data_IF_788988739268
#
_entry.id   IF_788988739268
#
_cell.length_a   1.000
_cell.length_b   1.000
_cell.length_c   1.000
_cell.angle_alpha   90.00
_cell.angle_beta   90.00
_cell.angle_gamma   90.00
#
_symmetry.space_group_name_H-M   'P 1'
#
loop_
_entity.id
_entity.type
_entity.pdbx_description
1 polymer ?
#
# COMPACT_ATOMS: atom_id res chain seq x y z
N UNK A 1 -47.71 -4.46 49.29
CA UNK A 1 -47.97 -3.17 48.01
C UNK A 1 -47.90 -1.89 48.73
N UNK A 2 -47.23 -0.57 48.24
CA UNK A 2 -46.63 -0.46 46.60
C UNK A 2 -45.60 -0.33 46.62
N UNK A 3 -44.99 0.37 45.62
CA UNK A 3 -45.01 0.83 43.64
C UNK A 3 -44.21 0.71 43.21
N UNK A 4 -43.92 0.56 41.73
CA UNK A 4 -43.74 1.28 40.15
C UNK A 4 -42.03 1.09 40.39
N UNK A 5 -41.75 -0.07 39.95
CA UNK A 5 -40.27 0.13 39.00
C UNK A 5 -40.40 0.31 37.73
N UNK A 6 -40.93 1.64 36.94
CA UNK A 6 -40.53 1.77 35.49
C UNK A 6 -39.61 0.94 34.68
N UNK A 7 -39.62 -0.04 34.05
CA UNK A 7 -39.38 -0.51 32.93
C UNK A 7 -38.65 0.30 32.25
N UNK A 8 -37.89 0.92 32.12
CA UNK A 8 -36.95 1.72 30.49
C UNK A 8 -37.14 0.32 29.46
N UNK A 9 -37.75 0.56 28.75
CA UNK A 9 -37.20 -0.63 27.41
C UNK A 9 -35.73 0.66 26.72
N UNK A 10 -34.79 -0.44 27.32
CA UNK A 10 -33.54 -0.05 26.52
C UNK A 10 -33.69 -0.70 25.38
N UNK A 11 -34.02 0.14 24.26
CA UNK A 11 -33.47 0.29 23.16
C UNK A 11 -31.84 0.69 22.73
N UNK A 12 -31.02 -0.22 23.07
CA UNK A 12 -29.60 0.77 23.41
C UNK A 12 -29.51 0.76 21.67
N UNK A 13 -29.77 1.59 20.91
CA UNK A 13 -29.28 2.54 19.50
C UNK A 13 -27.59 1.71 20.21
N UNK A 14 -26.86 0.90 19.58
CA UNK A 14 -25.50 0.77 19.80
C UNK A 14 -24.94 1.64 18.99
N UNK A 15 -24.36 2.93 19.28
CA UNK A 15 -23.36 3.61 18.75
C UNK A 15 -22.66 3.31 18.38
N UNK A 16 -22.48 3.26 17.27
CA UNK A 16 -21.83 3.47 15.75
C UNK A 16 -20.52 4.68 15.83
N UNK A 17 -19.69 4.09 16.59
CA UNK A 17 -18.65 5.43 16.79
C UNK A 17 -17.32 4.93 15.97
N UNK A 18 -17.35 3.95 15.46
CA UNK A 18 -16.26 3.61 15.14
C UNK A 18 -15.57 3.45 13.81
N UNK A 19 -16.98 3.86 12.73
CA UNK A 19 -17.06 3.26 11.00
C UNK A 19 -16.64 4.69 10.25
N UNK A 20 -15.49 5.39 10.79
CA UNK A 20 -15.10 6.72 9.83
C UNK A 20 -13.08 6.28 10.04
N UNK A 21 -13.07 7.10 8.83
CA UNK A 21 -11.73 6.99 8.51
C UNK A 21 -10.97 8.40 9.81
N UNK A 22 -10.03 8.14 10.50
CA UNK A 22 -9.59 9.18 11.24
C UNK A 22 -7.89 8.67 11.27
N UNK A 23 -7.47 8.76 9.84
CA UNK A 23 -6.08 8.79 9.69
C UNK A 23 -5.12 9.61 9.85
N UNK A 24 -4.18 10.10 10.45
CA UNK A 24 -3.26 10.67 10.40
C UNK A 24 -2.63 11.88 9.28
N UNK A 25 -2.44 12.87 9.38
CA UNK A 25 -2.22 13.80 7.70
C UNK A 25 -0.80 13.68 7.45
N UNK A 26 0.31 13.08 8.41
CA UNK A 26 0.91 11.91 8.38
C UNK A 26 0.84 11.05 7.39
N UNK A 27 -0.58 10.83 6.84
CA UNK A 27 -0.98 10.32 5.74
C UNK A 27 -1.79 10.45 4.80
N UNK A 28 -1.60 11.95 4.55
CA UNK A 28 -2.33 12.56 2.94
C UNK A 28 -1.40 13.00 2.19
N UNK A 29 -1.95 13.62 1.08
CA UNK A 29 -1.11 14.10 0.09
C UNK A 29 -1.62 14.54 -1.40
N UNK A 30 -1.88 15.77 -1.22
CA UNK A 30 -1.71 16.03 -3.26
C UNK A 30 -1.39 15.35 -4.15
N UNK A 31 -2.55 14.60 -4.95
CA UNK A 31 -2.20 14.32 -6.33
C UNK A 31 -2.39 15.37 -7.74
N UNK A 32 -1.77 15.86 -8.36
CA UNK A 32 -1.62 16.61 -9.75
C UNK A 32 -3.10 16.16 -9.92
N UNK A 33 -3.60 16.66 -11.20
CA UNK A 33 -5.25 16.51 -11.83
C UNK A 33 -5.08 15.67 -13.32
N UNK A 34 -3.28 15.43 -13.02
CA UNK A 34 -2.78 14.77 -14.47
C UNK A 34 -3.19 13.17 -13.91
N UNK A 35 -3.00 12.45 -12.84
CA UNK A 35 -2.79 11.31 -12.37
C UNK A 35 -4.46 10.81 -12.24
N UNK A 36 -4.64 9.67 -12.32
CA UNK A 36 -6.22 9.70 -12.07
C UNK A 36 -6.30 8.78 -10.79
N UNK A 37 -7.49 8.62 -10.62
CA UNK A 37 -7.78 8.38 -8.80
C UNK A 37 -6.91 6.57 -8.93
N UNK A 38 -7.36 5.54 -10.02
CA UNK A 38 -7.04 4.45 -9.60
C UNK A 38 -5.60 4.30 -9.69
N UNK A 39 -4.37 5.13 -10.27
CA UNK A 39 -3.04 5.21 -10.57
C UNK A 39 -2.84 5.84 -9.23
N UNK A 40 -3.46 6.88 -8.60
CA UNK A 40 -2.77 7.38 -7.41
C UNK A 40 -3.60 6.36 -5.96
N UNK A 41 -4.21 5.34 -6.06
CA UNK A 41 -4.14 4.45 -4.63
C UNK A 41 -3.79 3.01 -5.18
N UNK A 42 -2.53 3.49 -5.69
CA UNK A 42 -1.45 2.37 -6.28
C UNK A 42 -0.36 2.59 -5.69
N UNK A 43 -0.33 4.09 -5.52
CA UNK A 43 1.49 5.19 -5.35
C UNK A 43 1.80 4.75 -3.96
N UNK A 44 0.86 5.00 -2.40
CA UNK A 44 1.24 5.57 -1.25
C UNK A 44 2.11 4.35 -0.46
N UNK A 45 1.24 2.85 -0.36
CA UNK A 45 1.82 2.27 -0.11
C UNK A 45 2.92 1.23 -0.86
N UNK A 46 2.70 1.17 -1.83
CA UNK A 46 3.43 -0.27 -2.59
C UNK A 46 5.00 0.84 -3.10
N UNK A 47 5.29 1.92 -3.79
CA UNK A 47 5.99 2.54 -4.15
C UNK A 47 6.73 3.34 -3.04
N UNK A 48 6.20 3.67 -2.42
CA UNK A 48 6.73 3.93 -0.74
C UNK A 48 7.75 3.33 -0.32
N UNK A 49 7.16 1.73 -0.35
CA UNK A 49 8.13 0.73 0.35
C UNK A 49 9.27 0.01 -0.21
N UNK A 50 8.77 0.50 -1.66
CA UNK A 50 9.97 0.08 -2.93
C UNK A 50 11.06 1.22 -2.76
N UNK A 51 10.99 2.42 -2.60
CA UNK A 51 11.45 3.36 -2.75
C UNK A 51 12.34 3.52 -1.19
N UNK A 52 11.65 3.49 -0.08
CA UNK A 52 12.49 3.26 1.11
C UNK A 52 13.07 2.30 1.12
N UNK A 53 12.99 0.87 0.79
CA UNK A 53 13.70 -0.48 0.84
C UNK A 53 14.54 -0.23 -0.22
N UNK A 54 14.55 0.38 -1.51
CA UNK A 54 15.97 0.45 -2.54
C UNK A 54 16.95 1.44 -2.42
N UNK A 55 16.05 2.53 -2.36
CA UNK A 55 16.99 4.00 -2.20
C UNK A 55 17.67 3.97 -1.22
N UNK A 56 16.67 3.74 0.00
CA UNK A 56 17.58 4.23 1.48
C UNK A 56 18.00 3.10 2.34
N UNK A 57 17.26 2.17 2.00
CA UNK A 57 18.11 0.66 3.25
C UNK A 57 19.34 -0.02 2.18
N UNK A 58 18.89 -0.23 0.66
CA UNK A 58 20.00 -0.62 -0.06
C UNK A 58 20.78 -0.03 -0.55
N UNK A 59 20.50 1.56 -0.82
CA UNK A 59 20.91 2.44 -1.62
C UNK A 59 21.51 1.87 -3.11
N UNK A 60 20.76 1.56 -3.35
CA UNK A 60 20.53 1.04 -5.41
C UNK A 60 21.27 2.19 -5.61
N UNK A 61 22.30 1.47 -7.10
CA UNK A 61 22.85 2.70 -7.68
C UNK A 61 22.58 2.15 -9.02
N UNK A 62 23.13 2.96 -10.08
CA UNK A 62 22.83 2.94 -11.36
C UNK A 62 23.41 2.24 -11.55
N UNK A 63 22.76 0.89 -12.71
CA UNK A 63 23.16 -0.05 -13.59
C UNK A 63 23.50 -1.32 -12.70
N UNK A 64 23.39 -1.85 -11.10
CA UNK A 64 23.29 -2.29 -10.56
C UNK A 64 22.53 -3.83 -10.56
N UNK A 65 22.63 -5.31 -10.44
CA UNK A 65 21.85 -5.94 -10.64
C UNK A 65 20.89 -6.50 -9.18
N UNK A 66 19.51 -6.49 -9.60
CA UNK A 66 18.45 -6.49 -8.64
C UNK A 66 17.62 -7.66 -9.12
N UNK A 67 17.53 -8.57 -7.92
CA UNK A 67 16.71 -9.27 -7.58
C UNK A 67 15.39 -9.32 -7.08
N UNK A 68 13.86 -9.54 -7.28
CA UNK A 68 12.94 -9.01 -6.99
C UNK A 68 12.00 -10.52 -7.00
N UNK A 69 11.76 -10.86 -5.80
CA UNK A 69 10.62 -11.41 -5.51
C UNK A 69 9.12 -11.32 -5.58
N UNK A 70 8.44 -12.15 -6.16
CA UNK A 70 7.00 -11.66 -6.20
C UNK A 70 6.51 -11.01 -7.26
N UNK A 71 7.41 -10.70 -8.27
CA UNK A 71 7.55 -9.70 -9.35
C UNK A 71 6.69 -9.16 -9.87
N UNK A 72 5.44 -9.85 -10.18
CA UNK A 72 4.50 -9.82 -10.59
C UNK A 72 3.34 -9.17 -9.54
N UNK A 73 3.36 -8.94 -8.28
CA UNK A 73 2.47 -8.40 -7.62
C UNK A 73 2.15 -7.11 -7.34
N UNK A 74 1.49 -6.29 -6.69
CA UNK A 74 1.73 -4.99 -6.51
C UNK A 74 2.60 -4.19 -6.23
N UNK A 75 3.57 -4.59 -4.67
CA UNK A 75 4.55 -4.24 -4.47
C UNK A 75 6.01 -4.97 -5.33
N UNK A 76 5.89 -5.42 -6.10
CA UNK A 76 6.62 -6.47 -6.82
C UNK A 76 6.91 -5.53 -7.37
N UNK A 77 6.06 -4.85 -8.34
CA UNK A 77 6.08 -4.33 -9.81
C UNK A 77 6.45 -3.29 -9.65
N UNK A 78 6.05 -2.29 -8.56
CA UNK A 78 6.61 -1.21 -7.83
C UNK A 78 8.02 -1.34 -7.86
N UNK A 79 8.81 -2.18 -7.36
CA UNK A 79 10.00 -2.38 -6.80
C UNK A 79 10.73 -2.61 -8.22
N UNK A 80 10.53 -3.43 -9.21
CA UNK A 80 10.70 -3.51 -10.63
C UNK A 80 10.72 -2.02 -10.96
N UNK A 81 9.91 -1.58 -11.08
CA UNK A 81 9.29 0.27 -11.61
C UNK A 81 10.26 0.95 -11.53
N UNK A 82 10.19 1.17 -9.91
CA UNK A 82 11.18 1.71 -9.35
C UNK A 82 13.24 1.31 -9.66
N UNK A 83 13.25 0.18 -9.55
CA UNK A 83 14.59 -0.21 -10.16
C UNK A 83 14.91 -0.04 -11.88
N UNK A 84 14.31 -0.46 -12.22
CA UNK A 84 14.16 -0.37 -13.63
C UNK A 84 14.35 1.13 -14.08
N UNK A 85 13.29 2.24 -13.87
CA UNK A 85 12.85 2.92 -14.87
C UNK A 85 13.63 3.98 -13.93
N UNK A 86 13.79 4.15 -12.63
CA UNK A 86 14.56 5.31 -11.62
C UNK A 86 16.12 5.24 -12.03
N UNK A 87 16.60 3.53 -10.95
CA UNK A 87 17.20 3.34 -10.93
C UNK A 87 18.14 2.79 -12.39
N UNK A 88 17.63 2.69 -13.73
CA UNK A 88 18.54 2.02 -14.61
C UNK A 88 19.40 0.65 -14.31
N UNK A 89 18.55 -0.16 -13.37
CA UNK A 89 19.27 -1.44 -12.73
C UNK A 89 18.59 -2.42 -13.68
N UNK A 90 20.02 -3.79 -13.79
CA UNK A 90 19.20 -4.79 -14.07
C UNK A 90 18.23 -5.87 -13.60
N UNK A 91 16.91 -5.80 -13.48
CA UNK A 91 16.16 -6.52 -12.63
C UNK A 91 16.04 -7.80 -13.46
N UNK A 92 15.96 -8.33 -12.17
CA UNK A 92 15.61 -9.83 -12.79
C UNK A 92 14.20 -10.42 -11.57
N UNK A 93 13.55 -10.51 -11.98
CA UNK A 93 11.85 -11.01 -11.66
C UNK A 93 11.63 -12.40 -11.35
N UNK A 94 11.31 -13.07 -10.08
CA UNK A 94 10.89 -14.25 -9.98
C UNK A 94 9.15 -14.35 -9.78
N UNK A 95 8.75 -14.93 -10.14
CA UNK A 95 7.40 -14.77 -10.23
C UNK A 95 6.80 -16.37 -9.87
N UNK A 96 5.41 -16.50 -10.46
CA UNK A 96 5.13 -18.01 -9.78
C UNK A 96 4.66 -18.91 -11.41
N UNK A 97 4.39 -18.13 -12.61
CA UNK A 97 3.93 -18.62 -13.65
C UNK A 97 4.58 -17.56 -14.47
N UNK A 98 5.27 -18.57 -16.21
CA UNK A 98 5.59 -17.64 -16.93
C UNK A 98 4.75 -16.60 -17.71
N UNK A 99 3.55 -16.68 -17.54
CA UNK A 99 2.44 -15.34 -18.11
C UNK A 99 2.90 -14.65 -17.00
N UNK A 100 3.15 -14.29 -15.59
CA UNK A 100 3.79 -13.03 -14.61
C UNK A 100 4.81 -12.94 -14.95
N UNK A 101 5.40 -13.63 -15.45
CA UNK A 101 7.30 -13.58 -15.88
C UNK A 101 7.23 -12.53 -16.92
N UNK A 102 6.60 -12.74 -17.79
CA UNK A 102 6.24 -12.03 -19.15
C UNK A 102 5.52 -10.50 -18.57
N UNK A 103 4.53 -10.54 -18.06
CA UNK A 103 4.00 -9.07 -17.76
C UNK A 103 5.57 -8.26 -16.92
N UNK A 104 6.42 -8.63 -15.88
CA UNK A 104 7.29 -8.20 -15.44
C UNK A 104 8.24 -7.98 -16.56
N UNK A 105 8.69 -8.99 -17.50
CA UNK A 105 9.84 -7.99 -18.85
C UNK A 105 8.75 -7.00 -19.60
N UNK A 106 7.83 -7.05 -19.77
CA UNK A 106 7.43 -5.69 -20.30
C UNK A 106 7.39 -4.83 -19.40
N UNK A 107 7.26 -4.70 -18.13
CA UNK A 107 7.38 -3.49 -17.67
C UNK A 107 8.98 -3.33 -16.93
N UNK A 108 9.85 -3.79 -17.64
CA UNK A 108 11.19 -3.33 -17.85
C UNK A 108 11.96 -4.06 -17.27
N UNK A 109 11.65 -5.24 -16.55
CA UNK A 109 12.63 -6.08 -15.64
C UNK A 109 13.71 -6.57 -17.26
N UNK A 110 15.03 -6.67 -16.91
CA UNK A 110 15.80 -7.72 -17.76
C UNK A 110 15.80 -8.65 -18.15
N UNK A 111 15.35 -9.50 -17.09
CA UNK A 111 14.94 -10.92 -17.25
C UNK A 111 13.69 -11.43 -16.22
N UNK A 112 13.00 -12.11 -16.06
CA UNK A 112 12.05 -12.67 -15.75
C UNK A 112 12.20 -14.08 -15.58
N UNK A 113 11.80 -14.99 -14.20
CA UNK A 113 11.09 -16.45 -14.86
C UNK A 113 10.85 -17.32 -13.43
N UNK A 114 10.76 -18.13 -13.26
CA UNK A 114 9.65 -18.98 -11.80
C UNK A 114 11.11 -19.27 -11.57
N UNK A 115 10.41 -19.40 -9.80
CA UNK A 115 11.51 -19.73 -8.86
C UNK A 115 12.65 -20.97 -8.65
N UNK A 116 12.64 -21.82 -9.66
CA UNK A 116 13.65 -22.44 -10.18
C UNK A 116 14.81 -22.54 -9.68
N UNK A 117 15.82 -22.75 -8.75
CA UNK A 117 16.68 -23.12 -8.35
C UNK A 117 18.06 -22.79 -9.46
N UNK A 118 18.10 -23.86 -10.22
CA UNK A 118 19.26 -23.77 -11.45
C UNK A 118 18.92 -22.63 -12.47
N UNK A 119 18.14 -22.18 -12.85
CA UNK A 119 17.36 -21.32 -13.94
C UNK A 119 18.00 -20.00 -13.11
N UNK A 120 17.27 -19.92 -12.07
CA UNK A 120 17.63 -18.74 -11.22
C UNK A 120 19.48 -18.59 -10.85
N UNK A 121 20.25 -19.51 -10.64
CA UNK A 121 21.44 -19.23 -10.48
C UNK A 121 22.01 -18.87 -11.75
N UNK A 122 21.99 -20.10 -12.97
CA UNK A 122 22.25 -19.56 -14.55
C UNK A 122 21.57 -17.80 -14.79
N UNK A 123 20.49 -17.55 -14.68
CA UNK A 123 20.15 -16.05 -14.87
C UNK A 123 21.16 -15.11 -14.44
N UNK A 124 21.38 -15.59 -13.13
CA UNK A 124 21.82 -14.34 -12.27
C UNK A 124 23.34 -13.97 -12.75
N UNK A 125 23.79 -15.48 -13.32
CA UNK A 125 25.27 -15.64 -13.34
C UNK A 125 25.70 -15.39 -14.61
N UNK A 126 24.55 -15.24 -15.43
CA UNK A 126 24.91 -14.41 -16.76
C UNK A 126 24.33 -12.99 -16.52
N UNK A 127 23.51 -12.45 -16.05
CA UNK A 127 23.62 -10.82 -16.23
C UNK A 127 24.58 -10.40 -15.43
N UNK A 128 24.71 -10.93 -14.34
CA UNK A 128 26.07 -10.12 -12.89
C UNK A 128 26.86 -10.81 -13.37
N UNK A 129 27.31 -11.29 -14.93
CA UNK A 129 28.75 -11.62 -15.31
C UNK A 129 29.53 -12.32 -13.84
N UNK A 130 29.06 -13.16 -13.11
CA UNK A 130 29.16 -13.89 -12.21
C UNK A 130 29.36 -13.60 -10.71
N UNK A 131 28.93 -12.09 -10.90
CA UNK A 131 29.49 -11.86 -9.48
C UNK A 131 28.12 -11.46 -8.27
N UNK A 132 26.87 -12.28 -8.93
CA UNK A 132 25.26 -12.34 -8.12
C UNK A 132 25.19 -11.07 -7.72
N UNK A 133 23.69 -10.90 -7.46
CA UNK A 133 22.70 -9.92 -7.27
C UNK A 133 23.39 -8.46 -6.37
N UNK A 134 23.48 -7.93 -6.55
CA UNK A 134 24.15 -6.42 -5.71
C UNK A 134 22.85 -6.38 -4.61
N UNK A 135 21.43 -6.13 -4.74
CA UNK A 135 20.24 -6.23 -4.12
C UNK A 135 19.35 -7.04 -4.53
N UNK A 136 18.97 -7.95 -2.82
CA UNK A 136 17.52 -8.71 -3.54
C UNK A 136 16.27 -7.93 -2.73
N UNK A 137 15.61 -7.74 -3.43
CA UNK A 137 14.12 -7.01 -2.86
C UNK A 137 13.59 -8.55 -2.82
N UNK A 138 12.61 -8.83 -1.32
CA UNK A 138 12.14 -9.96 -0.93
C UNK A 138 10.56 -9.36 -0.32
N UNK A 139 9.78 -10.21 -1.38
CA UNK A 139 8.33 -9.93 -1.02
C UNK A 139 7.27 -11.43 -0.46
N UNK A 140 7.83 -12.33 -0.58
CA UNK A 140 7.65 -13.47 -0.59
C UNK A 140 7.96 -14.14 0.93
N UNK A 141 8.44 -14.33 1.51
CA UNK A 141 9.45 -15.14 1.86
C UNK A 141 8.95 -16.37 1.67
N UNK A 142 9.85 -17.92 2.41
CA UNK A 142 9.47 -19.30 2.30
C UNK A 142 10.78 -19.58 1.59
N UNK A 143 10.07 -20.79 0.71
CA UNK A 143 10.70 -21.76 -0.07
C UNK A 143 11.51 -20.37 -1.26
N UNK A 144 10.55 -19.38 -1.56
CA UNK A 144 11.02 -18.33 -2.55
C UNK A 144 12.34 -17.51 -2.11
N UNK A 145 12.31 -17.18 -1.06
CA UNK A 145 13.61 -16.61 -0.33
C UNK A 145 14.45 -17.40 -0.07
N UNK A 146 14.24 -18.56 0.05
CA UNK A 146 15.23 -19.25 0.67
C UNK A 146 15.95 -19.97 -0.31
N UNK A 147 15.59 -20.09 -2.11
CA UNK A 147 16.39 -20.06 -2.80
C UNK A 147 16.69 -18.95 -3.73
N UNK A 148 16.18 -17.99 -3.49
CA UNK A 148 16.66 -16.39 -3.89
C UNK A 148 17.53 -15.80 -3.40
N UNK A 149 18.12 -16.22 -1.93
CA UNK A 149 19.16 -15.36 -1.27
C UNK A 149 20.41 -16.13 -1.76
N UNK A 150 20.32 -17.51 -2.30
CA UNK A 150 21.56 -17.72 -2.41
C UNK A 150 22.58 -17.16 -3.98
N UNK A 151 21.69 -15.97 -4.23
CA UNK A 151 21.79 -15.44 -5.62
C UNK A 151 22.33 -13.89 -5.37
N UNK A 152 22.62 -13.83 -3.94
CA UNK A 152 23.43 -12.70 -3.54
C UNK A 152 24.69 -12.03 -3.83
N UNK A 153 25.12 -11.46 -4.40
CA UNK A 153 26.78 -11.52 -4.40
C UNK A 153 27.38 -11.00 -3.46
N UNK A 154 28.69 -10.78 -3.19
CA UNK A 154 29.34 -9.76 -2.05
C UNK A 154 29.24 -8.31 -1.80
N UNK A 155 29.27 -8.23 -0.77
CA UNK A 155 28.54 -6.91 0.11
C UNK A 155 26.91 -6.69 -0.53
N UNK A 156 26.36 -7.60 -0.87
CA UNK A 156 24.80 -7.44 -1.32
C UNK A 156 23.94 -7.32 0.14
N UNK A 157 22.86 -6.73 -0.65
CA UNK A 157 21.82 -6.72 0.38
C UNK A 157 20.49 -6.63 0.08
N UNK A 158 19.97 -7.66 1.08
CA UNK A 158 18.27 -8.63 1.15
C UNK A 158 17.73 -7.54 1.64
N UNK A 159 17.02 -6.85 0.90
CA UNK A 159 15.84 -6.19 1.75
C UNK A 159 14.52 -7.12 1.91
N UNK A 160 13.89 -7.31 2.70
CA UNK A 160 12.70 -8.18 2.99
C UNK A 160 11.09 -7.02 3.56
N UNK A 161 10.66 -7.01 2.88
CA UNK A 161 9.60 -6.31 2.53
C UNK A 161 8.46 -6.99 3.06
N UNK A 162 7.90 -7.91 2.48
CA UNK A 162 6.48 -8.99 3.01
C UNK A 162 6.93 -10.45 2.72
N UNK A 163 5.93 -10.92 3.18
CA UNK A 163 5.70 -12.54 3.28
C UNK A 163 4.24 -12.91 2.61
N UNK A 164 4.47 -12.58 1.52
CA UNK A 164 3.24 -12.70 0.82
C UNK A 164 3.23 -14.85 0.56
N UNK A 165 4.04 -15.36 1.18
CA UNK A 165 3.90 -16.83 1.44
C UNK A 165 3.03 -17.30 2.55
N UNK A 166 2.97 -16.20 3.42
CA UNK A 166 2.75 -16.32 5.05
C UNK A 166 3.28 -17.22 5.43
N UNK A 167 4.80 -17.29 5.43
CA UNK A 167 5.71 -18.22 5.88
C UNK A 167 6.84 -17.21 6.23
N UNK A 168 7.79 -16.97 7.12
CA UNK A 168 9.14 -16.70 7.81
C UNK A 168 9.82 -17.45 7.03
N UNK A 169 10.82 -16.86 6.25
CA UNK A 169 12.17 -17.36 5.21
C UNK A 169 13.00 -17.60 6.85
N UNK A 170 13.45 -19.02 6.72
CA UNK A 170 14.74 -19.41 6.95
C UNK A 170 16.18 -19.24 6.87
N UNK A 171 16.78 -18.07 7.41
CA UNK A 171 18.52 -17.90 7.17
C UNK A 171 19.45 -18.61 7.61
N UNK A 172 20.37 -19.15 7.27
CA UNK A 172 21.80 -19.86 7.38
C UNK A 172 22.11 -18.88 7.78
N UNK A 173 22.33 -18.15 9.23
CA UNK A 173 23.42 -17.30 9.58
C UNK A 173 24.74 -16.96 8.80
N UNK A 174 25.26 -18.65 8.86
CA UNK A 174 26.94 -18.79 8.30
C UNK A 174 26.84 -18.17 7.19
N UNK A 175 26.01 -18.09 6.19
CA UNK A 175 25.99 -17.93 5.11
C UNK A 175 26.51 -15.83 4.62
N UNK A 176 26.08 -15.60 5.60
CA UNK A 176 26.38 -13.66 6.13
C UNK A 176 28.31 -13.93 6.47
N UNK A 177 29.05 -14.85 6.60
CA UNK A 177 30.24 -14.97 6.07
C UNK A 177 30.63 -15.09 5.13
N UNK A 178 30.28 -15.72 4.16
CA UNK A 178 31.24 -16.83 2.75
C UNK A 178 30.54 -15.37 1.69
N UNK A 179 29.77 -14.72 1.43
CA UNK A 179 29.16 -13.62 0.40
C UNK A 179 29.86 -12.54 1.29
N UNK A 180 29.36 -12.19 2.68
CA UNK A 180 29.94 -11.04 2.92
C UNK A 180 28.52 -10.00 3.01
N UNK A 181 27.35 -10.42 3.20
CA UNK A 181 26.16 -9.45 3.12
C UNK A 181 25.50 -9.19 4.14
N UNK A 182 24.39 -8.12 3.78
CA UNK A 182 23.59 -7.63 4.93
C UNK A 182 21.90 -8.07 4.93
N UNK A 183 21.65 -7.99 5.61
CA UNK A 183 19.80 -8.71 5.86
C UNK A 183 19.34 -7.22 6.48
N UNK A 184 18.25 -7.55 5.90
CA UNK A 184 17.77 -5.93 6.70
C UNK A 184 15.94 -5.93 5.75
N UNK A 185 15.06 -5.39 6.78
CA UNK A 185 13.63 -5.09 6.84
C UNK A 185 13.51 -4.00 6.19
N UNK A 186 12.54 -3.75 5.89
CA UNK A 186 11.75 -2.47 5.53
C UNK A 186 10.64 -2.59 5.77
N UNK A 187 10.17 -1.32 6.84
CA UNK A 187 8.47 -1.42 7.15
C UNK A 187 7.88 0.30 7.09
N UNK A 188 7.12 0.92 6.35
CA UNK A 188 6.92 1.56 5.83
C UNK A 188 5.85 2.28 7.04
N UNK A 189 5.44 1.50 7.83
CA UNK A 189 4.81 1.93 9.22
C UNK A 189 5.47 2.31 10.43
N UNK A 190 6.73 1.41 10.30
CA UNK A 190 8.11 1.98 11.53
C UNK A 190 8.92 3.00 11.25
N UNK A 191 8.67 3.49 9.72
CA UNK A 191 9.30 4.62 9.51
C UNK A 191 8.20 5.94 9.73
N UNK A 192 7.01 5.82 9.94
CA UNK A 192 6.38 6.94 9.91
C UNK A 192 6.51 7.02 11.52
N UNK A 193 6.65 5.86 12.85
CA UNK A 193 6.34 6.27 14.08
C UNK A 193 8.03 6.61 14.60
N UNK A 194 9.08 5.76 13.88
CA UNK A 194 10.38 5.92 14.52
C UNK A 194 11.41 6.98 13.50
N UNK A 195 10.61 7.59 12.40
CA UNK A 195 11.32 8.22 11.42
C UNK A 195 10.61 9.19 10.72
N UNK A 196 9.70 10.37 11.38
CA UNK A 196 8.87 11.23 11.08
C UNK A 196 9.07 12.20 10.43
N UNK A 197 10.91 12.46 10.52
CA UNK A 197 11.22 13.36 9.56
C UNK A 197 12.05 12.88 7.99
N UNK A 198 12.39 11.49 8.19
CA UNK A 198 12.60 10.66 6.98
C UNK A 198 11.26 10.55 6.45
N UNK A 199 10.13 10.72 6.68
CA UNK A 199 9.07 10.46 6.54
C UNK A 199 8.74 11.59 5.44
N UNK A 200 9.01 12.74 6.43
CA UNK A 200 8.10 14.12 6.11
C UNK A 200 9.24 15.02 5.43
N UNK A 201 8.73 15.95 4.49
CA UNK A 201 9.28 17.00 3.86
C UNK A 201 8.97 18.25 4.53
N UNK A 202 10.14 18.87 5.13
CA UNK A 202 10.30 20.33 5.23
C UNK A 202 10.42 21.26 3.41
N UNK A 203 9.36 22.09 3.94
CA UNK A 203 9.29 23.08 3.12
C UNK A 203 8.71 22.95 1.10
N UNK A 204 7.49 23.14 1.19
CA UNK A 204 7.95 23.49 -0.81
C UNK A 204 6.68 24.33 -0.90
N UNK A 205 6.51 25.92 -1.48
CA UNK A 205 5.37 26.39 -1.28
C UNK A 205 4.42 25.61 -2.89
N UNK A 206 3.43 25.49 -2.51
CA UNK A 206 2.66 24.73 -3.77
C UNK A 206 1.13 26.21 -3.29
N UNK A 207 1.06 26.87 -4.49
CA UNK A 207 0.01 27.78 -4.68
C UNK A 207 -1.35 27.04 -4.82
N UNK A 208 -2.26 27.56 -3.82
CA UNK A 208 -3.38 26.97 -4.21
C UNK A 208 -4.11 26.98 -5.23
N UNK A 209 -5.18 25.79 -5.43
CA UNK A 209 -5.99 25.65 -6.69
C UNK A 209 -6.81 26.72 -6.57
N UNK A 210 -7.48 26.52 -7.48
CA UNK A 210 -8.78 27.36 -7.69
C UNK A 210 -9.87 26.43 -7.36
N UNK A 211 -11.12 26.78 -6.15
CA UNK A 211 -12.23 26.28 -5.62
C UNK A 211 -12.75 26.10 -6.89
N UNK A 212 -13.35 24.89 -6.80
CA UNK A 212 -14.37 24.64 -7.83
C UNK A 212 -15.43 24.23 -6.40
N UNK A 213 -16.77 24.82 -6.97
CA UNK A 213 -17.87 24.37 -5.59
C UNK A 213 -18.66 23.02 -6.30
N UNK A 214 -18.14 21.64 -5.99
CA UNK A 214 -19.18 20.76 -5.72
C UNK A 214 -19.85 20.98 -4.38
N UNK A 215 -21.19 21.34 -4.59
CA UNK A 215 -22.37 21.34 -2.95
C UNK A 215 -22.65 20.23 -3.31
N UNK A 216 -22.87 18.82 -2.96
CA UNK A 216 -23.40 17.79 -3.12
C UNK A 216 -23.41 17.22 -1.52
N UNK A 217 -25.15 17.55 -0.26
CA UNK A 217 -25.07 17.31 0.71
C UNK A 217 -25.63 15.57 0.63
N UNK A 218 -24.88 14.56 0.71
CA UNK A 218 -25.19 13.47 0.98
C UNK A 218 -25.86 13.48 2.86
N UNK A 219 -27.35 12.73 3.01
CA UNK A 219 -27.45 12.88 4.36
C UNK A 219 -26.62 10.98 4.77
N UNK A 220 -26.03 10.10 4.05
CA UNK A 220 -25.65 9.22 4.02
C UNK A 220 -24.35 8.88 2.99
N UNK A 221 -23.96 7.75 3.11
CA UNK A 221 -22.98 6.89 2.24
C UNK A 221 -22.50 5.52 2.11
N UNK A 222 -22.58 4.67 1.25
CA UNK A 222 -22.10 3.35 1.47
C UNK A 222 -20.62 3.18 1.92
N UNK A 223 -20.46 1.91 2.81
CA UNK A 223 -19.28 1.33 3.17
C UNK A 223 -19.45 0.10 3.07
N UNK A 224 -18.25 -0.70 3.38
CA UNK A 224 -17.77 -2.46 3.11
C UNK A 224 -17.56 -2.65 4.59
N UNK A 225 -18.69 -3.02 5.58
CA UNK A 225 -18.50 -3.38 6.76
C UNK A 225 -18.25 -4.78 7.21
N UNK A 226 -17.28 -5.01 7.94
CA UNK A 226 -16.98 -6.38 8.48
C UNK A 226 -17.15 -6.67 10.04
N UNK A 227 -18.50 -7.24 10.12
CA UNK A 227 -19.21 -7.44 11.54
C UNK A 227 -18.03 -8.50 12.23
N UNK A 228 -17.54 -8.90 11.95
CA UNK A 228 -16.21 -9.81 12.52
C UNK A 228 -15.57 -10.84 11.68
N UNK A 229 -14.27 -11.13 11.95
CA UNK A 229 -13.05 -11.41 11.09
C UNK A 229 -13.97 -13.23 10.63
N UNK A 230 -13.26 -13.36 9.42
CA UNK A 230 -13.94 -14.79 8.44
C UNK A 230 -14.96 -14.89 8.06
N UNK A 231 -15.62 -13.30 7.89
CA UNK A 231 -17.29 -13.40 7.43
C UNK A 231 -17.35 -11.91 6.23
N UNK A 232 -18.02 -12.70 5.09
CA UNK A 232 -17.84 -11.26 3.92
C UNK A 232 -18.24 -10.18 4.42
N UNK A 233 -17.74 -9.55 3.94
CA UNK A 233 -18.24 -7.67 4.36
C UNK A 233 -19.64 -7.36 3.70
N UNK A 234 -20.34 -6.79 4.34
CA UNK A 234 -21.71 -6.12 4.18
C UNK A 234 -21.82 -4.75 3.56
N UNK A 235 -22.28 -4.89 2.69
CA UNK A 235 -22.44 -3.15 1.76
C UNK A 235 -23.47 -2.93 3.19
N UNK A 236 -23.15 -1.56 3.71
CA UNK A 236 -24.01 -0.41 4.64
C UNK A 236 -24.47 0.98 4.28
N UNK A 237 -25.49 1.75 4.24
CA UNK A 237 -25.13 2.96 4.31
C UNK A 237 -25.36 3.22 6.12
N UNK A 238 -24.00 4.66 6.18
CA UNK A 238 -23.80 5.74 7.41
C UNK A 238 -24.26 6.89 6.96
N UNK A 239 -24.34 7.64 8.17
CA UNK A 239 -24.47 8.45 8.15
C UNK A 239 -23.37 9.69 8.21
N UNK A 240 -23.78 10.62 6.98
CA UNK A 240 -22.17 11.46 7.08
C UNK A 240 -22.20 12.18 8.52
N UNK A 241 -20.36 12.55 8.75
CA UNK A 241 -20.10 12.93 10.00
C UNK A 241 -19.25 14.57 9.58
N UNK A 242 -19.32 15.45 10.29
CA UNK A 242 -18.58 16.14 9.78
C UNK A 242 -17.41 16.40 10.19
N UNK A 243 -16.24 17.55 9.54
CA UNK A 243 -15.09 16.90 9.78
C UNK A 243 -14.89 18.29 10.87
N UNK A 244 -14.65 17.36 11.81
CA UNK A 244 -13.96 18.35 13.48
C UNK A 244 -12.56 18.72 13.28
N UNK A 245 -11.69 19.76 14.32
CA UNK A 245 -10.71 20.24 14.15
C UNK A 245 -9.67 19.10 13.97
N UNK A 246 -8.66 19.97 13.12
CA UNK A 246 -7.65 18.98 12.01
C UNK A 246 -7.99 17.75 11.29
N UNK A 247 -9.60 17.99 10.92
CA UNK A 247 -9.63 16.91 10.40
C UNK A 247 -10.54 17.04 8.55
N UNK A 248 -9.89 16.30 7.81
CA UNK A 248 -10.54 16.51 6.49
C UNK A 248 -11.69 15.28 6.00
N UNK A 249 -12.59 15.56 5.18
CA UNK A 249 -13.25 14.55 5.10
C UNK A 249 -13.22 14.38 3.57
N UNK A 250 -13.10 13.43 2.99
CA UNK A 250 -12.29 12.86 1.63
C UNK A 250 -13.51 12.05 0.64
N UNK A 251 -14.21 12.50 0.13
CA UNK A 251 -15.20 11.73 -0.82
C UNK A 251 -14.13 10.45 -1.94
N UNK A 252 -13.89 9.70 -1.30
CA UNK A 252 -12.98 8.54 -1.91
C UNK A 252 -13.29 7.70 -3.06
N UNK A 253 -12.40 8.14 -4.00
CA UNK A 253 -12.98 7.87 -5.46
C UNK A 253 -12.47 6.30 -5.88
N UNK A 254 -11.01 6.09 -5.24
CA UNK A 254 -10.04 4.93 -5.29
C UNK A 254 -9.99 4.18 -4.34
N UNK A 255 -9.41 3.01 -3.67
CA UNK A 255 -8.81 2.49 -3.15
C UNK A 255 -7.85 1.05 -3.08
N UNK A 256 -7.02 0.67 -2.82
CA UNK A 256 -5.90 0.04 -3.15
C UNK A 256 -6.47 -0.99 -2.36
N UNK A 257 -6.61 -2.35 -2.54
CA UNK A 257 -6.52 -3.58 -1.74
C UNK A 257 -5.16 -3.92 -1.29
N UNK A 258 -4.85 -3.95 0.36
CA UNK A 258 -3.28 -4.61 -0.14
C UNK A 258 -3.41 -5.56 1.58
N UNK A 259 -2.51 -6.07 1.58
CA UNK A 259 -2.27 -7.70 2.58
C UNK A 259 -2.68 -7.31 3.76
N UNK A 260 -2.51 -5.63 4.49
CA UNK A 260 -3.39 -6.08 5.63
C UNK A 260 -5.02 -6.09 5.73
N UNK A 261 -5.83 -5.78 4.51
CA UNK A 261 -6.79 -5.79 4.48
C UNK A 261 -7.05 -7.48 4.44
N UNK A 262 -6.51 -8.16 3.66
CA UNK A 262 -6.82 -9.52 3.81
C UNK A 262 -6.50 -10.21 5.05
N UNK A 263 -5.72 -9.70 5.93
CA UNK A 263 -4.99 -10.08 7.22
C UNK A 263 -6.46 -9.79 8.04
N UNK A 264 -6.72 -8.50 8.29
CA UNK A 264 -7.73 -8.18 9.06
C UNK A 264 -9.25 -8.87 9.42
N UNK A 265 -9.44 -8.77 7.30
CA UNK A 265 -10.62 -9.66 7.37
C UNK A 265 -10.78 -10.70 7.45
N UNK A 266 -9.57 -11.86 7.66
CA UNK A 266 -9.63 -13.17 8.26
C UNK A 266 -8.89 -13.26 10.23
N UNK A 267 -8.76 -12.01 10.30
CA UNK A 267 -8.46 -12.03 12.24
C UNK A 267 -7.11 -12.37 11.98
N UNK A 268 -6.40 -12.76 10.59
CA UNK A 268 -5.13 -12.90 10.98
C UNK A 268 -3.89 -11.47 11.48
N UNK A 269 -4.40 -10.64 11.68
CA UNK A 269 -4.00 -9.42 11.94
C UNK A 269 -3.72 -9.37 13.20
N UNK A 270 -2.06 -9.10 13.47
CA UNK A 270 -1.17 -8.99 14.77
C UNK A 270 -1.90 -7.95 15.62
N UNK A 271 -2.45 -6.94 15.48
CA UNK A 271 -3.43 -6.25 16.22
C UNK A 271 -4.80 -6.11 16.62
N UNK A 272 -5.25 -6.10 17.65
CA UNK A 272 -6.44 -6.01 18.26
C UNK A 272 -7.39 -5.22 17.48
N UNK A 273 -8.61 -5.65 16.71
CA UNK A 273 -9.47 -4.90 15.86
C UNK A 273 -10.82 -4.79 16.41
N UNK A 274 -11.39 -3.77 16.97
CA UNK A 274 -12.91 -3.53 17.57
C UNK A 274 -14.10 -3.63 15.99
N UNK A 275 -14.60 -4.70 16.40
CA UNK A 275 -15.95 -4.61 15.19
C UNK A 275 -17.07 -3.91 15.86
N UNK A 276 -17.90 -3.55 14.61
CA UNK A 276 -17.87 -3.48 13.37
C UNK A 276 -16.68 -2.32 12.93
N UNK A 277 -15.92 -2.72 12.27
CA UNK A 277 -14.81 -2.77 11.05
C UNK A 277 -14.78 -2.14 9.65
N UNK A 278 -14.62 -0.99 9.33
CA UNK A 278 -14.37 -1.07 7.35
C UNK A 278 -12.74 -0.76 7.41
N UNK A 279 -12.60 -2.30 6.59
CA UNK A 279 -11.12 -2.02 6.26
C UNK A 279 -10.48 -1.05 4.96
N UNK A 280 -9.88 -1.14 4.41
CA UNK A 280 -9.40 -0.18 3.11
C UNK A 280 -8.50 0.65 3.82
N UNK A 281 -7.23 0.21 3.39
CA UNK A 281 -5.34 1.00 3.83
C UNK A 281 -5.47 2.03 3.08
N UNK A 282 -5.95 2.00 1.80
CA UNK A 282 -5.00 2.82 1.03
C UNK A 282 -6.31 4.02 0.41
N UNK A 283 -6.27 4.93 -0.10
CA UNK A 283 -7.13 5.26 -0.74
C UNK A 283 -6.87 6.94 -1.87
N UNK A 284 -7.35 7.08 -2.82
CA UNK A 284 -7.26 8.29 -3.41
C UNK A 284 -8.79 8.64 -3.82
N UNK A 285 -8.63 10.44 -3.46
CA UNK A 285 -9.82 10.93 -3.44
C UNK A 285 -10.29 12.86 -3.69
N UNK A 286 -11.08 13.36 -3.43
CA UNK A 286 -11.48 14.66 -3.47
C UNK A 286 -11.57 15.08 -1.76
N UNK A 287 -11.26 16.11 -1.30
CA UNK A 287 -11.35 16.76 0.02
C UNK A 287 -12.86 17.51 -0.17
N UNK A 288 -14.09 17.09 0.35
CA UNK A 288 -15.21 17.33 0.47
C UNK A 288 -15.45 18.19 1.61
N UNK A 289 -14.84 18.52 2.64
CA UNK A 289 -15.04 19.43 3.75
C UNK A 289 -13.63 19.51 4.71
N UNK A 290 -13.23 20.52 5.38
CA UNK A 290 -12.25 20.88 6.15
C UNK A 290 -12.93 21.46 7.36
N UNK A 291 -12.30 20.92 8.91
CA UNK A 291 -12.41 21.27 10.36
C UNK A 291 -11.74 22.72 10.80
N UNK A 292 -11.98 22.86 11.88
CA UNK A 292 -10.81 24.28 11.95
C UNK A 292 -9.53 23.72 12.21
N UNK A 293 -8.58 24.79 11.98
CA UNK A 293 -7.18 24.18 12.33
C UNK A 293 -6.50 23.30 11.04
N UNK A 294 -7.40 23.54 9.95
CA UNK A 294 -6.49 22.70 8.85
C UNK A 294 -5.73 23.80 7.90
N UNK A 295 -4.66 23.48 7.69
CA UNK A 295 -3.66 23.99 6.86
C UNK A 295 -3.16 23.89 5.64
N UNK A 296 -2.51 24.15 4.61
CA UNK A 296 -2.27 23.77 3.53
C UNK A 296 -3.15 22.68 2.81
N UNK A 297 -4.36 22.11 2.70
CA UNK A 297 -5.22 21.13 2.60
C UNK A 297 -6.26 22.38 2.46
N UNK A 298 -7.07 22.49 0.77
CA UNK A 298 -8.15 22.81 0.74
C UNK A 298 -9.38 22.19 -0.18
N UNK A 299 -10.27 22.17 0.71
CA UNK A 299 -11.53 21.71 0.15
C UNK A 299 -11.82 21.65 -1.63
N UNK A 300 -11.85 20.34 -2.67
CA UNK A 300 -11.67 20.19 -3.63
C UNK A 300 -10.62 19.76 -4.33
N UNK A 301 -9.63 19.75 -2.72
CA UNK A 301 -8.01 18.99 -3.63
C UNK A 301 -8.26 17.40 -3.52
N UNK A 302 -7.76 17.03 -4.24
CA UNK A 302 -7.47 16.14 -4.72
C UNK A 302 -6.38 15.55 -4.03
N UNK A 303 -6.42 13.93 -3.42
CA UNK A 303 -5.72 13.66 -2.34
C UNK A 303 -5.14 12.06 -2.34
N UNK A 304 -4.41 11.64 -2.27
CA UNK A 304 -3.95 10.06 -1.43
C UNK A 304 -4.16 9.99 -0.13
N UNK A 305 -4.42 9.53 0.68
CA UNK A 305 -4.38 8.93 1.96
C UNK A 305 -4.20 7.64 2.39
N UNK A 306 -3.14 7.31 3.48
CA UNK A 306 -3.41 5.91 4.52
C UNK A 306 -4.17 5.89 5.52
N UNK A 307 -5.04 4.66 5.47
CA UNK A 307 -5.91 4.73 7.19
C UNK A 307 -4.83 3.85 8.15
N UNK A 308 -3.92 3.94 8.51
CA UNK A 308 -2.97 2.88 9.14
C UNK A 308 -3.56 2.76 10.59
N UNK A 309 -4.45 3.26 11.41
CA UNK A 309 -4.64 2.99 12.71
C UNK A 309 -5.81 3.14 12.90
N UNK A 310 -7.23 3.55 11.68
CA UNK A 310 -8.46 3.34 11.90
C UNK A 310 -8.92 2.95 10.70
N UNK A 311 -8.36 2.43 9.44
CA UNK A 311 -8.98 2.11 8.24
C UNK A 311 -10.44 3.04 7.90
N UNK A 312 -10.86 2.06 6.63
CA UNK A 312 -11.74 2.50 6.43
C UNK A 312 -12.11 2.90 4.89
N UNK A 313 -11.40 3.10 3.93
CA UNK A 313 -11.17 2.96 2.53
C UNK A 313 -11.96 2.49 1.60
N UNK A 314 -12.45 1.11 2.33
CA UNK A 314 -13.64 0.81 1.69
C UNK A 314 -14.77 1.08 1.57
N UNK A 315 -15.26 2.96 1.69
CA UNK A 315 -16.44 3.59 1.82
C UNK A 315 -16.23 4.68 0.85
N UNK A 316 -17.33 5.02 0.60
CA UNK A 316 -17.56 6.50 -0.64
C UNK A 316 -17.05 7.59 0.35
N UNK A 317 -17.06 7.81 1.55
CA UNK A 317 -16.44 8.90 2.21
C UNK A 317 -16.10 8.73 3.54
N UNK A 318 -14.62 9.28 3.87
CA UNK A 318 -14.22 8.97 4.96
C UNK A 318 -13.29 10.48 5.87
N UNK A 319 -13.46 10.30 6.68
CA UNK A 319 -12.69 11.81 7.89
C UNK A 319 -10.58 11.42 8.05
N UNK A 320 -10.15 12.47 7.89
CA UNK A 320 -8.83 12.47 8.33
C UNK A 320 -8.57 13.37 9.01
N UNK A 321 -7.09 13.61 9.98
CA UNK A 321 -6.25 14.10 11.01
C UNK A 321 -5.75 15.04 9.89
N UNK A 322 -5.42 16.28 10.26
CA UNK A 322 -4.19 17.33 10.00
C UNK A 322 -3.98 17.99 10.91
N UNK A 323 -2.15 17.88 10.12
CA UNK A 323 -0.48 17.71 10.37
C UNK A 323 0.33 17.07 9.97
N UNK A 324 0.81 17.97 8.77
CA UNK A 324 2.15 17.91 7.88
C UNK A 324 2.11 16.70 6.71
N UNK A 325 2.74 16.97 5.62
CA UNK A 325 3.80 16.15 4.83
C UNK A 325 4.49 15.43 4.37
N UNK A 326 4.60 14.54 3.30
CA UNK A 326 6.02 13.57 3.77
C UNK A 326 6.48 13.37 2.30
N UNK A 327 7.80 12.87 2.03
CA UNK A 327 8.61 12.91 0.92
C UNK A 327 8.35 12.03 -0.12
N UNK A 328 8.56 10.60 0.29
CA UNK A 328 8.54 9.62 -0.36
C UNK A 328 7.20 9.19 -1.58
N UNK A 329 6.17 9.52 -0.78
CA UNK A 329 4.74 9.23 -1.20
C UNK A 329 4.77 10.59 -2.35
N UNK A 330 5.22 11.65 -1.95
CA UNK A 330 4.94 13.11 -2.89
C UNK A 330 6.41 12.71 -4.23
N UNK A 331 7.38 11.91 -3.56
CA UNK A 331 8.35 11.31 -4.65
C UNK A 331 8.05 10.32 -5.46
N UNK A 332 7.02 9.70 -5.04
CA UNK A 332 6.44 8.56 -5.92
C UNK A 332 5.12 9.52 -7.33
N UNK A 333 4.72 10.24 -6.09
CA UNK A 333 3.97 11.41 -7.08
C UNK A 333 4.64 11.77 -8.45
N UNK A 334 5.90 12.68 -8.09
CA UNK A 334 6.15 13.63 -8.79
C UNK A 334 7.02 12.33 -9.78
N UNK A 335 7.39 11.55 -9.38
CA UNK A 335 7.67 10.70 -10.86
C UNK A 335 6.83 9.84 -11.70
N UNK A 336 5.41 9.61 -10.95
CA UNK A 336 4.48 9.07 -11.52
C UNK A 336 3.92 10.11 -13.05
N UNK A 337 3.96 11.18 -12.21
CA UNK A 337 3.69 12.29 -13.06
C UNK A 337 4.76 12.71 -14.54
N UNK A 338 5.88 12.83 -13.77
CA UNK A 338 6.68 12.95 -15.05
C UNK A 338 7.02 11.55 -15.96
N UNK A 339 5.99 10.74 -15.49
CA UNK A 339 5.72 10.05 -16.74
C UNK A 339 7.19 8.53 -16.18
N UNK A 340 8.29 8.61 -15.05
CA UNK A 340 9.27 7.80 -14.68
C UNK A 340 8.67 6.56 -13.91
N UNK A 341 7.12 7.04 -13.13
CA UNK A 341 6.34 5.46 -12.89
C UNK A 341 5.67 5.20 -13.35
N UNK A 342 5.29 3.65 -13.58
CA UNK A 342 3.82 4.02 -14.34
C UNK A 342 3.16 2.63 -13.36
N UNK A 343 2.13 2.73 -12.24
CA UNK A 343 1.47 1.70 -11.96
C UNK A 343 0.89 0.76 -12.39
N UNK A 344 0.69 -0.08 -12.23
CA UNK A 344 -0.05 -1.34 -12.69
C UNK A 344 -1.11 -1.45 -11.95
N UNK A 345 -2.80 -0.72 -12.10
CA UNK A 345 -3.68 -1.44 -11.94
C UNK A 345 -4.39 -2.65 -12.72
N UNK A 346 -4.17 -3.68 -12.12
CA UNK A 346 -5.03 -4.95 -13.48
C UNK A 346 -6.37 -5.11 -13.28
N UNK A 347 -7.04 -4.46 -12.03
CA UNK A 347 -8.07 -5.12 -11.85
C UNK A 347 -8.83 -3.98 -10.93
N UNK A 348 -10.21 -3.87 -11.49
CA UNK A 348 -10.98 -2.33 -10.88
C UNK A 348 -11.96 -3.05 -10.39
N UNK A 349 -13.03 -3.11 -9.27
CA UNK A 349 -13.90 -3.20 -8.48
C UNK A 349 -15.05 -2.61 -7.91
N UNK A 350 -16.03 -2.38 -8.34
CA UNK A 350 -16.81 -1.47 -7.45
C UNK A 350 -16.99 -1.97 -6.06
N UNK A 351 -17.52 -0.94 -5.13
CA UNK A 351 -17.45 -1.57 -3.75
C UNK A 351 -18.37 -2.42 -3.43
N UNK A 352 -19.44 -3.10 -4.42
CA UNK A 352 -20.38 -4.16 -3.83
C UNK A 352 -19.51 -5.35 -4.01
N UNK A 353 -18.41 -5.15 -5.04
CA UNK A 353 -17.83 -6.09 -5.55
C UNK A 353 -16.17 -6.72 -4.65
N UNK A 354 -16.36 -5.74 -3.60
CA UNK A 354 -15.10 -6.14 -2.71
C UNK A 354 -14.42 -7.49 -1.98
N UNK A 355 -15.83 -7.82 -1.84
CA UNK A 355 -15.40 -9.55 -1.54
C UNK A 355 -14.60 -10.05 -2.54
N UNK A 356 -15.00 -10.37 -3.71
CA UNK A 356 -14.15 -10.74 -5.10
C UNK A 356 -12.89 -10.17 -5.30
N UNK A 357 -12.68 -8.78 -5.01
CA UNK A 357 -11.41 -8.50 -4.94
C UNK A 357 -10.91 -8.83 -4.13
N UNK A 358 -10.86 -8.74 -2.63
CA UNK A 358 -10.31 -9.62 -1.37
C UNK A 358 -10.10 -11.40 -2.04
N UNK A 359 -11.29 -11.89 -2.41
CA UNK A 359 -10.91 -13.17 -2.86
C UNK A 359 -9.96 -13.37 -4.06
N UNK A 360 -10.19 -12.75 -4.76
CA UNK A 360 -8.41 -12.31 -6.04
C UNK A 360 -7.23 -12.24 -5.49
N UNK A 361 -7.12 -11.56 -4.35
CA UNK A 361 -5.37 -11.29 -3.65
C UNK A 361 -5.09 -12.78 -2.71
N UNK A 362 -6.70 -13.01 -2.66
CA UNK A 362 -5.81 -14.47 -1.21
C UNK A 362 -6.10 -15.80 -2.43
N UNK A 363 -6.37 -15.58 -3.26
CA UNK A 363 -5.58 -16.78 -4.25
C UNK A 363 -4.90 -16.43 -5.15
N UNK A 364 -3.82 -15.57 -4.82
CA UNK A 364 -2.98 -14.94 -5.91
C UNK A 364 -2.98 -14.99 -7.20
N UNK A 365 -4.38 -14.73 -7.55
CA UNK A 365 -4.34 -14.52 -8.55
C UNK A 365 -4.62 -13.07 -9.44
N UNK A 366 -4.29 -12.66 -8.89
CA UNK A 366 -3.76 -10.85 -8.73
C UNK A 366 -2.43 -10.18 -9.39
N UNK A 367 -2.48 -9.67 -10.20
CA UNK A 367 -1.28 -8.70 -10.74
C UNK A 367 -1.25 -7.73 -10.42
N UNK A 368 -0.03 -7.01 -10.39
CA UNK A 368 0.03 -5.53 -10.18
C UNK A 368 -0.95 -5.43 -8.83
N UNK A 369 -1.22 -4.52 -9.19
CA UNK A 369 -2.85 -3.32 -8.35
C UNK A 369 -4.51 -3.80 -8.40
N UNK A 370 -4.81 -4.30 -7.74
CA UNK A 370 -6.37 -4.63 -7.43
C UNK A 370 -7.13 -3.19 -6.85
N UNK A 371 -7.78 -2.34 -7.47
CA UNK A 371 -8.87 -1.24 -6.53
C UNK A 371 -10.12 -1.58 -6.78
N UNK A 372 -10.34 -1.09 -5.65
CA UNK A 372 -12.08 -0.69 -5.66
C UNK A 372 -12.02 0.49 -5.76
N UNK A 373 -13.49 0.79 -6.73
CA UNK A 373 -13.56 2.16 -7.00
C UNK A 373 -14.89 2.54 -6.69
N UNK A 374 -15.25 3.43 -6.31
CA UNK A 374 -16.70 3.89 -5.46
C UNK A 374 -17.69 5.09 -5.83
N UNK A 375 -17.58 5.00 -7.24
CA UNK A 375 -17.91 5.81 -8.10
C UNK A 375 -19.66 5.21 -8.32
#
# INVERSE_FOLDING_TARGET
>A
MPAGVHVYDAVEQKEICSIFLICNTQDVFKIPSSIDFEVGAALAESYATALLGLSRRALLKEGQVVLVTGAAGGLGLAAVDVAANVYKAKVIGVCSTEDKATLVRDKGAWAALTYDLKDLLKTVKEVSKGNGVSVMFDTVGGEVFEKSIKCVGHEGKVVVAGFASRQAPKIVTSTLLTETYTLMGVCLNQYRKADPEIYSRHGADVPPLQQTNCGVRYASFKAAVLEKPDTPLKIENLSVKKAKKGQVRVRVRACGVNSPDILISKGEWDREIKYPFIPGFEICGEVLEIGSNVQEISKGDRVIALGKDNFSGFAEECIIPQEFEWEVVLDAVDMCEQGLLKPYVSHTYKLEKVNEALKLLTERKAVGKVVIQMD
#
